data_IF_479434468458
#
_entry.id   IF_479434468458
#
_cell.length_a   1.000
_cell.length_b   1.000
_cell.length_c   1.000
_cell.angle_alpha   90.00
_cell.angle_beta   90.00
_cell.angle_gamma   90.00
#
_symmetry.space_group_name_H-M   'P 1'
#
loop_
_entity.id
_entity.type
_entity.pdbx_description
1 polymer ?
#
# COMPACT_ATOMS: atom_id res chain seq x y z
N UNK A 1 -20.90 67.83 -24.21
CA UNK A 1 -21.82 67.26 -24.06
C UNK A 1 -21.27 66.11 -23.64
N UNK A 2 -20.74 65.70 -22.10
CA UNK A 2 -21.27 65.69 -20.64
C UNK A 2 -21.71 63.81 -21.44
N UNK A 3 -21.34 62.82 -20.64
CA UNK A 3 -21.36 62.07 -19.28
C UNK A 3 -22.05 60.38 -19.94
N UNK A 4 -21.96 59.55 -19.20
CA UNK A 4 -21.30 59.17 -18.00
C UNK A 4 -20.63 57.86 -18.22
N UNK A 5 -19.53 57.37 -17.50
CA UNK A 5 -19.38 55.70 -17.19
C UNK A 5 -19.92 55.80 -15.83
N UNK A 6 -20.06 53.89 -15.03
CA UNK A 6 -19.18 53.71 -13.96
C UNK A 6 -18.94 52.13 -14.54
N UNK A 7 -18.38 51.28 -14.40
CA UNK A 7 -17.84 50.54 -13.06
C UNK A 7 -18.09 49.57 -12.64
N UNK A 8 -17.88 48.15 -12.45
CA UNK A 8 -16.90 47.54 -11.67
C UNK A 8 -16.63 46.24 -12.04
N UNK A 9 -15.35 46.07 -11.58
CA UNK A 9 -14.69 44.78 -10.78
C UNK A 9 -15.43 43.30 -11.01
N UNK A 10 -14.30 42.27 -11.07
CA UNK A 10 -14.10 40.97 -10.47
C UNK A 10 -14.01 39.84 -11.01
N UNK A 11 -12.73 39.20 -11.08
CA UNK A 11 -12.80 38.06 -10.87
C UNK A 11 -12.32 36.30 -11.65
N UNK A 12 -10.72 36.19 -11.20
CA UNK A 12 -10.15 35.11 -11.65
C UNK A 12 -11.33 33.79 -10.98
N UNK A 13 -11.26 32.81 -11.90
CA UNK A 13 -10.73 31.19 -11.57
C UNK A 13 -10.60 30.63 -12.51
N UNK A 14 -9.37 30.38 -12.69
CA UNK A 14 -9.29 28.81 -13.85
C UNK A 14 -8.94 27.70 -13.09
N UNK A 15 -10.30 26.97 -12.59
CA UNK A 15 -10.40 25.54 -12.66
C UNK A 15 -10.36 24.71 -13.47
N UNK A 16 -9.55 23.81 -13.84
CA UNK A 16 -9.01 22.74 -14.22
C UNK A 16 -10.63 21.50 -14.87
N UNK A 17 -10.44 21.83 -16.17
CA UNK A 17 -11.36 20.49 -16.63
C UNK A 17 -10.48 19.66 -16.61
N UNK A 18 -10.95 18.80 -15.28
CA UNK A 18 -10.37 16.85 -15.88
C UNK A 18 -10.89 16.53 -16.51
N UNK A 19 -10.52 15.80 -17.50
CA UNK A 19 -10.90 14.99 -18.39
C UNK A 19 -11.72 14.11 -18.31
N UNK A 20 -13.26 13.99 -18.19
CA UNK A 20 -14.42 12.60 -18.11
C UNK A 20 -14.14 11.95 -19.36
N UNK A 21 -13.45 11.01 -19.42
CA UNK A 21 -13.54 9.81 -20.62
C UNK A 21 -14.88 9.64 -20.43
N UNK A 22 -15.91 9.21 -21.35
CA UNK A 22 -16.88 9.31 -22.10
C UNK A 22 -17.24 7.88 -21.59
N UNK A 23 -18.26 6.59 -21.32
CA UNK A 23 -18.16 5.34 -21.35
C UNK A 23 -18.42 4.96 -22.44
N UNK A 24 -17.83 3.62 -22.57
CA UNK A 24 -17.34 2.72 -23.55
C UNK A 24 -17.99 2.22 -23.90
N UNK A 25 -19.34 1.45 -23.43
CA UNK A 25 -21.06 0.83 -23.14
C UNK A 25 -21.95 0.97 -23.51
N UNK A 26 -23.02 0.08 -23.89
CA UNK A 26 -24.47 0.60 -24.30
C UNK A 26 -24.88 0.61 -22.81
N UNK A 27 -24.34 -0.19 -22.07
CA UNK A 27 -25.41 -0.26 -20.31
C UNK A 27 -24.37 1.18 -19.49
N UNK A 28 -23.58 1.74 -20.22
CA UNK A 28 -22.63 2.79 -19.45
C UNK A 28 -23.63 4.15 -20.31
N UNK A 29 -23.55 4.15 -21.57
CA UNK A 29 -24.30 5.34 -22.07
C UNK A 29 -26.00 5.07 -21.22
N UNK A 30 -26.98 3.91 -21.08
CA UNK A 30 -28.40 3.98 -20.76
C UNK A 30 -28.51 4.62 -19.43
N UNK A 31 -26.89 4.33 -18.78
CA UNK A 31 -27.26 4.49 -16.82
C UNK A 31 -26.82 5.73 -16.80
N UNK A 32 -26.49 6.47 -18.12
CA UNK A 32 -26.18 8.20 -17.81
C UNK A 32 -26.82 8.49 -18.55
N UNK A 33 -28.20 8.16 -19.67
CA UNK A 33 -29.03 8.91 -19.98
C UNK A 33 -30.12 8.78 -18.81
N UNK A 34 -30.55 7.24 -17.91
CA UNK A 34 -31.38 6.87 -17.33
C UNK A 34 -31.27 7.53 -15.91
N UNK A 35 -30.65 8.60 -15.08
CA UNK A 35 -30.48 9.10 -14.12
C UNK A 35 -31.17 10.47 -14.10
N UNK A 36 -31.80 11.34 -13.64
CA UNK A 36 -32.82 12.28 -13.84
C UNK A 36 -32.02 13.50 -14.09
N UNK A 37 -33.21 14.18 -15.17
CA UNK A 37 -32.88 14.71 -16.65
C UNK A 37 -31.22 15.81 -16.35
N UNK A 38 -31.03 15.40 -16.98
CA UNK A 38 -29.41 16.13 -17.32
C UNK A 38 -29.98 17.96 -17.30
N UNK A 39 -29.27 18.93 -16.22
CA UNK A 39 -29.59 19.73 -16.10
C UNK A 39 -29.33 20.71 -17.15
N UNK A 40 -30.75 21.90 -17.49
CA UNK A 40 -30.78 22.17 -19.07
C UNK A 40 -29.68 23.28 -19.95
N UNK A 41 -28.85 23.45 -19.14
CA UNK A 41 -27.32 23.88 -19.41
C UNK A 41 -26.00 23.09 -19.55
N UNK A 42 -26.26 21.90 -19.09
CA UNK A 42 -25.65 20.56 -19.77
C UNK A 42 -25.63 19.94 -21.06
N UNK A 43 -27.63 19.95 -21.75
CA UNK A 43 -27.74 19.93 -22.37
C UNK A 43 -27.41 20.52 -23.44
N UNK A 44 -27.60 22.11 -23.38
CA UNK A 44 -27.05 23.02 -24.21
C UNK A 44 -25.75 22.83 -23.97
N UNK A 45 -24.37 22.42 -23.62
CA UNK A 45 -23.00 22.43 -23.19
C UNK A 45 -23.00 20.97 -24.18
N UNK A 46 -23.36 19.97 -24.37
CA UNK A 46 -23.84 18.72 -24.92
C UNK A 46 -23.60 18.81 -26.53
N UNK A 47 -25.03 19.95 -26.51
CA UNK A 47 -25.53 19.99 -28.18
C UNK A 47 -24.36 21.53 -28.92
N UNK A 48 -23.78 22.44 -28.14
CA UNK A 48 -22.63 23.19 -28.67
C UNK A 48 -21.69 22.03 -29.04
N UNK A 49 -21.14 21.21 -27.92
CA UNK A 49 -20.16 19.88 -28.91
C UNK A 49 -20.75 19.37 -29.94
N UNK A 50 -21.69 19.15 -30.16
CA UNK A 50 -22.38 18.50 -31.35
C UNK A 50 -22.46 17.55 -31.01
N UNK A 51 -22.42 16.66 -29.76
CA UNK A 51 -23.42 15.21 -29.06
C UNK A 51 -24.35 15.49 -28.93
N UNK A 52 -25.33 15.71 -29.95
CA UNK A 52 -27.42 15.75 -29.63
C UNK A 52 -27.62 14.20 -28.94
N UNK A 53 -28.91 14.35 -28.85
CA UNK A 53 -29.13 13.27 -28.12
C UNK A 53 -29.90 12.23 -29.80
N UNK A 54 -30.18 13.01 -30.66
CA UNK A 54 -30.72 12.72 -31.94
C UNK A 54 -29.28 12.07 -32.65
N UNK A 55 -28.32 12.91 -32.46
CA UNK A 55 -26.71 12.17 -32.55
C UNK A 55 -26.51 10.50 -31.95
N UNK A 56 -26.67 10.70 -30.61
CA UNK A 56 -26.08 9.49 -29.55
C UNK A 56 -27.41 8.22 -29.92
N UNK A 57 -28.20 9.06 -30.63
CA UNK A 57 -29.48 7.57 -30.91
C UNK A 57 -29.14 7.51 -32.21
N UNK A 58 -28.85 7.78 -32.97
CA UNK A 58 -28.25 7.45 -34.50
C UNK A 58 -26.76 6.71 -34.30
N UNK A 59 -25.93 6.87 -33.49
CA UNK A 59 -24.74 6.57 -33.23
C UNK A 59 -25.35 4.85 -32.68
N UNK A 60 -24.83 4.14 -34.00
CA UNK A 60 -24.77 2.35 -33.49
C UNK A 60 -23.27 1.96 -32.44
N UNK A 61 -23.65 1.81 -31.73
CA UNK A 61 -22.27 1.16 -31.47
C UNK A 61 -22.01 0.11 -33.16
N UNK A 62 -20.79 0.00 -33.72
CA UNK A 62 -20.69 -0.91 -34.12
C UNK A 62 -20.55 -2.09 -33.38
N UNK A 63 -21.43 -2.84 -33.37
CA UNK A 63 -21.59 -4.21 -33.06
C UNK A 63 -20.37 -5.32 -34.22
N UNK A 64 -19.60 -5.32 -33.37
CA UNK A 64 -18.40 -6.15 -34.42
C UNK A 64 -18.77 -7.18 -34.31
N UNK A 65 -19.27 -8.26 -35.18
CA UNK A 65 -20.04 -9.42 -35.08
C UNK A 65 -19.09 -10.53 -34.37
N UNK A 66 -19.12 -11.16 -33.91
CA UNK A 66 -18.26 -12.15 -32.28
C UNK A 66 -16.83 -12.41 -33.74
N UNK A 67 -17.60 -13.43 -34.86
CA UNK A 67 -16.72 -13.77 -35.84
C UNK A 67 -15.64 -12.80 -36.39
N UNK A 68 -15.68 -11.46 -36.43
CA UNK A 68 -14.54 -10.70 -36.94
C UNK A 68 -13.73 -9.59 -36.00
N UNK A 69 -14.61 -9.90 -34.63
CA UNK A 69 -13.42 -9.69 -33.71
C UNK A 69 -12.68 -11.13 -33.26
N UNK A 70 -13.26 -11.83 -33.12
CA UNK A 70 -12.11 -13.52 -33.72
C UNK A 70 -10.81 -13.27 -34.72
N UNK A 71 -11.58 -13.07 -35.78
CA UNK A 71 -10.62 -13.13 -36.51
C UNK A 71 -9.29 -11.95 -36.55
N UNK A 72 -10.16 -11.12 -36.38
CA UNK A 72 -8.72 -9.58 -36.09
C UNK A 72 -7.56 -9.97 -34.75
N UNK A 73 -8.30 -10.29 -33.54
CA UNK A 73 -7.62 -11.19 -32.49
C UNK A 73 -6.88 -11.80 -32.90
N UNK A 74 -7.05 -12.62 -33.88
CA UNK A 74 -6.04 -13.60 -34.17
C UNK A 74 -4.98 -13.82 -35.01
N UNK A 75 -5.60 -12.87 -36.30
CA UNK A 75 -4.09 -11.81 -36.71
C UNK A 75 -3.34 -11.36 -36.18
N UNK A 76 -3.87 -10.33 -35.02
CA UNK A 76 -2.80 -9.72 -34.04
C UNK A 76 -2.00 -10.98 -33.40
N UNK A 77 -2.44 -12.30 -33.06
CA UNK A 77 -1.74 -13.24 -32.14
C UNK A 77 -0.71 -14.02 -33.67
N UNK A 78 -1.14 -14.15 -34.82
CA UNK A 78 -0.79 -14.76 -35.37
C UNK A 78 1.16 -13.46 -35.91
N UNK A 79 0.85 -12.43 -35.90
CA UNK A 79 2.03 -11.51 -36.21
C UNK A 79 2.80 -11.29 -34.87
N UNK A 80 2.05 -11.49 -33.28
CA UNK A 80 3.03 -11.78 -32.60
C UNK A 80 3.76 -13.05 -32.38
N UNK A 81 3.01 -14.06 -32.47
CA UNK A 81 3.65 -15.38 -32.77
C UNK A 81 5.05 -15.11 -33.60
N UNK A 82 4.84 -14.58 -34.78
CA UNK A 82 5.97 -14.26 -36.00
C UNK A 82 6.74 -13.82 -35.14
N UNK A 83 6.91 -12.78 -34.62
CA UNK A 83 7.58 -12.17 -33.80
C UNK A 83 8.71 -12.68 -32.59
N UNK A 84 7.66 -13.01 -31.49
CA UNK A 84 8.27 -13.45 -30.69
C UNK A 84 8.49 -15.00 -30.47
N UNK A 85 7.78 -15.98 -31.40
CA UNK A 85 7.93 -17.68 -31.29
C UNK A 85 6.90 -18.28 -30.71
N UNK A 86 6.37 -17.15 -29.69
CA UNK A 86 5.26 -17.92 -28.77
C UNK A 86 4.07 -17.30 -28.68
N UNK A 87 2.64 -17.43 -27.35
CA UNK A 87 1.66 -16.71 -27.50
C UNK A 87 1.22 -16.43 -25.85
N UNK A 88 2.71 -16.49 -25.30
CA UNK A 88 2.68 -16.32 -23.98
C UNK A 88 3.17 -14.98 -23.61
N UNK A 89 1.97 -14.19 -24.26
CA UNK A 89 1.87 -12.70 -23.74
C UNK A 89 1.20 -12.08 -22.71
N UNK A 90 2.00 -11.52 -21.88
CA UNK A 90 1.63 -10.77 -20.88
C UNK A 90 0.27 -10.05 -20.89
N UNK A 91 -0.97 -9.80 -20.07
CA UNK A 91 -1.83 -9.24 -19.68
C UNK A 91 -2.20 -7.72 -20.42
N UNK A 92 -1.22 -7.08 -19.99
CA UNK A 92 -0.99 -5.65 -20.43
C UNK A 92 -0.62 -5.26 -21.53
N UNK A 93 -0.22 -6.42 -22.03
CA UNK A 93 0.59 -6.14 -23.24
C UNK A 93 -0.06 -5.63 -24.40
N UNK A 94 0.33 -5.28 -25.56
CA UNK A 94 -0.48 -4.79 -26.58
C UNK A 94 0.40 -4.84 -28.35
N UNK A 95 -0.56 -5.43 -29.13
CA UNK A 95 0.45 -5.24 -30.69
C UNK A 95 -0.71 -4.45 -31.54
N UNK A 96 0.40 -3.53 -31.95
CA UNK A 96 -0.23 -2.02 -32.86
C UNK A 96 -1.85 -2.00 -31.84
N UNK A 97 -1.50 -1.11 -30.74
CA UNK A 97 -2.73 -0.73 -30.20
C UNK A 97 -3.70 -1.65 -29.48
N UNK A 98 -3.81 -2.82 -30.09
CA UNK A 98 -4.62 -3.98 -30.14
C UNK A 98 -4.10 -4.78 -28.69
N UNK A 99 -5.73 -4.87 -27.68
CA UNK A 99 -5.25 -5.49 -26.25
C UNK A 99 -5.23 -7.16 -26.09
N UNK A 100 -3.86 -7.63 -26.89
CA UNK A 100 -3.92 -9.00 -27.49
C UNK A 100 -3.81 -9.81 -26.24
N UNK A 101 -3.18 -8.96 -24.47
CA UNK A 101 -2.56 -9.99 -23.69
C UNK A 101 -3.89 -10.02 -22.95
N UNK A 102 -5.47 -9.62 -23.03
CA UNK A 102 -6.41 -9.24 -22.78
C UNK A 102 -7.38 -10.08 -23.47
N UNK A 103 -7.35 -10.14 -24.60
CA UNK A 103 -7.71 -10.65 -25.57
C UNK A 103 -7.41 -12.41 -25.25
N UNK A 104 -6.22 -12.35 -25.82
CA UNK A 104 -5.96 -14.05 -25.45
C UNK A 104 -6.54 -14.70 -23.67
N UNK A 105 -6.32 -13.73 -22.95
CA UNK A 105 -6.56 -14.02 -21.16
C UNK A 105 -8.14 -14.40 -21.51
N UNK A 106 -8.88 -13.85 -22.11
CA UNK A 106 -10.39 -13.73 -23.17
C UNK A 106 -10.68 -15.31 -22.90
N UNK A 107 -9.65 -15.81 -24.18
CA UNK A 107 -10.35 -17.28 -25.02
C UNK A 107 -9.36 -18.32 -23.96
N UNK A 108 -8.54 -18.06 -23.26
CA UNK A 108 -8.55 -19.17 -22.51
C UNK A 108 -9.21 -19.57 -21.49
N UNK A 109 -9.66 -17.91 -20.92
CA UNK A 109 -11.01 -18.36 -20.08
C UNK A 109 -12.46 -19.43 -20.44
N UNK A 110 -12.32 -19.02 -21.85
CA UNK A 110 -13.22 -19.45 -22.38
C UNK A 110 -13.33 -20.70 -22.69
N UNK A 111 -11.71 -21.33 -23.05
CA UNK A 111 -11.54 -22.64 -23.06
C UNK A 111 -11.57 -23.41 -22.19
N UNK A 112 -11.19 -22.96 -21.01
CA UNK A 112 -11.78 -23.52 -19.36
C UNK A 112 -12.88 -23.88 -19.23
N UNK A 113 -13.58 -23.18 -20.30
CA UNK A 113 -14.85 -23.67 -19.32
C UNK A 113 -15.66 -24.24 -20.76
N UNK A 114 -15.10 -24.23 -21.69
CA UNK A 114 -15.69 -25.25 -22.23
C UNK A 114 -16.80 -24.35 -23.62
N UNK A 115 -16.57 -23.25 -23.29
CA UNK A 115 -17.35 -22.26 -24.23
C UNK A 115 -15.98 -21.83 -25.36
N UNK A 116 -15.07 -21.89 -25.75
CA UNK A 116 -14.13 -21.66 -26.87
C UNK A 116 -14.56 -22.56 -27.95
N UNK A 117 -15.40 -22.29 -29.26
CA UNK A 117 -15.65 -23.22 -30.41
C UNK A 117 -14.50 -24.43 -30.71
N UNK A 118 -14.73 -25.50 -31.01
CA UNK A 118 -13.22 -26.42 -31.38
C UNK A 118 -12.56 -26.15 -32.38
N UNK A 119 -12.99 -25.21 -33.36
CA UNK A 119 -12.71 -24.47 -34.69
C UNK A 119 -11.62 -23.05 -34.56
N UNK A 120 -12.01 -22.56 -33.44
CA UNK A 120 -10.72 -21.58 -32.57
C UNK A 120 -10.41 -21.73 -31.74
N UNK A 121 -10.39 -22.95 -31.24
CA UNK A 121 -9.17 -23.96 -30.07
C UNK A 121 -8.26 -24.07 -31.55
N UNK A 122 -8.44 -24.83 -32.10
CA UNK A 122 -7.16 -25.75 -33.17
C UNK A 122 -6.53 -24.20 -34.03
N UNK A 123 -7.43 -22.92 -34.47
CA UNK A 123 -6.79 -22.46 -34.80
C UNK A 123 -5.57 -21.51 -33.83
N UNK A 124 -5.91 -21.60 -32.57
CA UNK A 124 -4.84 -20.96 -31.97
C UNK A 124 -3.88 -22.00 -31.22
N UNK A 125 -4.35 -23.32 -31.33
CA UNK A 125 -3.46 -24.05 -31.28
C UNK A 125 -2.52 -24.08 -32.40
N UNK A 126 -2.62 -23.84 -33.88
CA UNK A 126 -1.69 -24.11 -34.74
C UNK A 126 -0.86 -22.70 -34.98
N UNK A 127 -1.22 -21.90 -34.13
CA UNK A 127 -0.36 -20.74 -33.60
C UNK A 127 0.60 -21.22 -33.07
N UNK A 128 0.39 -21.39 -31.91
CA UNK A 128 0.98 -21.85 -30.57
C UNK A 128 0.47 -23.28 -30.25
N UNK A 129 0.87 -24.52 -30.13
CA UNK A 129 0.66 -25.87 -29.07
C UNK A 129 -0.18 -25.60 -27.82
N UNK A 130 1.12 -24.22 -27.34
CA UNK A 130 0.71 -24.18 -25.84
C UNK A 130 0.18 -22.85 -25.78
N UNK A 131 -0.38 -22.08 -26.32
CA UNK A 131 -1.09 -20.93 -26.03
C UNK A 131 -2.26 -20.66 -24.83
N UNK A 132 -2.88 -22.16 -24.44
CA UNK A 132 -3.00 -22.24 -23.18
C UNK A 132 -3.33 -23.72 -22.14
N UNK A 133 -1.57 -23.10 -21.67
CA UNK A 133 -1.19 -24.22 -20.98
C UNK A 133 -1.62 -24.74 -19.49
N UNK A 134 -1.35 -25.90 -19.09
CA UNK A 134 -2.27 -26.73 -18.16
C UNK A 134 -1.66 -26.07 -16.41
N UNK A 135 -0.06 -26.23 -16.98
CA UNK A 135 0.64 -25.31 -15.69
C UNK A 135 0.27 -24.09 -15.19
N UNK A 136 -0.70 -22.97 -16.20
CA UNK A 136 -0.53 -21.71 -16.05
C UNK A 136 0.18 -20.88 -16.93
N UNK A 137 -0.47 -19.82 -17.21
CA UNK A 137 0.22 -19.22 -17.99
C UNK A 137 1.28 -18.21 -17.33
N UNK A 138 2.15 -17.90 -16.02
CA UNK A 138 2.89 -17.57 -15.55
C UNK A 138 3.72 -18.15 -15.35
N UNK A 139 3.30 -19.75 -15.47
CA UNK A 139 4.73 -20.64 -15.57
C UNK A 139 5.13 -20.69 -16.77
N UNK A 140 4.67 -20.62 -17.64
CA UNK A 140 5.23 -20.38 -19.26
C UNK A 140 6.16 -19.17 -19.60
N UNK A 141 5.79 -18.04 -18.96
CA UNK A 141 6.78 -16.60 -18.85
C UNK A 141 7.54 -17.05 -18.55
N UNK A 142 7.63 -17.32 -17.29
CA UNK A 142 9.10 -17.86 -16.57
C UNK A 142 9.66 -18.70 -17.01
N UNK A 143 9.16 -19.64 -17.47
CA UNK A 143 10.14 -20.89 -18.41
C UNK A 143 10.47 -20.09 -19.66
N UNK A 144 9.95 -19.09 -20.25
CA UNK A 144 10.24 -18.74 -21.95
C UNK A 144 11.52 -17.73 -21.05
N UNK A 145 11.30 -17.02 -20.46
CA UNK A 145 12.19 -16.04 -19.50
C UNK A 145 13.50 -16.90 -19.57
N UNK A 146 13.43 -18.26 -18.47
CA UNK A 146 14.81 -19.14 -18.36
C UNK A 146 15.47 -18.86 -19.38
N UNK A 147 14.86 -20.26 -20.83
CA UNK A 147 15.22 -20.17 -21.80
C UNK A 147 15.97 -19.10 -22.79
N UNK A 148 15.40 -17.59 -22.44
CA UNK A 148 16.26 -16.46 -23.11
C UNK A 148 17.37 -16.51 -22.31
N UNK A 149 17.64 -16.77 -21.25
CA UNK A 149 18.62 -16.35 -20.33
C UNK A 149 19.70 -17.27 -20.64
N UNK A 150 19.11 -18.43 -20.23
CA UNK A 150 20.01 -19.96 -20.79
C UNK A 150 20.27 -20.34 -22.25
N UNK A 151 19.76 -19.77 -23.14
CA UNK A 151 20.09 -19.68 -24.79
C UNK A 151 21.66 -19.68 -24.62
N UNK A 152 22.37 -21.00 -25.66
CA UNK A 152 23.83 -21.26 -25.70
C UNK A 152 24.38 -22.00 -24.48
N UNK A 153 23.65 -21.86 -22.94
CA UNK A 153 24.04 -21.90 -22.02
C UNK A 153 23.51 -22.75 -20.96
N UNK A 154 24.07 -24.22 -20.74
CA UNK A 154 23.32 -25.50 -19.99
C UNK A 154 23.96 -25.44 -18.68
N UNK A 155 23.18 -24.03 -17.67
CA UNK A 155 24.03 -23.82 -16.52
C UNK A 155 23.43 -25.63 -15.73
N UNK A 156 24.76 -25.91 -15.39
CA UNK A 156 25.09 -27.06 -14.82
C UNK A 156 25.57 -27.25 -13.07
N UNK A 157 25.88 -25.62 -12.66
CA UNK A 157 26.17 -25.42 -11.30
C UNK A 157 25.13 -24.60 -10.47
N UNK A 158 25.11 -24.39 -9.01
CA UNK A 158 24.65 -22.86 -8.55
C UNK A 158 24.95 -22.17 -9.14
N UNK A 159 26.34 -21.49 -8.73
CA UNK A 159 27.14 -21.01 -9.45
C UNK A 159 26.69 -20.14 -10.97
N UNK A 160 26.27 -21.16 -11.78
CA UNK A 160 25.56 -20.84 -12.68
C UNK A 160 24.28 -20.35 -12.58
N UNK A 161 23.45 -20.62 -11.74
CA UNK A 161 22.30 -19.86 -11.48
C UNK A 161 22.42 -18.89 -10.80
N UNK A 162 23.30 -18.71 -10.19
CA UNK A 162 23.64 -17.00 -9.43
C UNK A 162 23.86 -16.30 -10.20
N UNK A 163 24.34 -16.32 -11.27
CA UNK A 163 24.69 -15.57 -12.38
C UNK A 163 23.80 -15.03 -13.49
N UNK A 164 22.21 -15.78 -13.36
CA UNK A 164 21.20 -15.01 -13.89
C UNK A 164 20.95 -14.22 -13.44
N UNK A 165 20.22 -12.93 -13.78
CA UNK A 165 18.93 -12.34 -13.38
C UNK A 165 18.06 -13.01 -11.90
N UNK A 166 18.42 -12.28 -11.14
CA UNK A 166 17.98 -12.66 -9.21
C UNK A 166 15.89 -13.63 -9.49
N UNK A 167 15.75 -12.82 -10.44
CA UNK A 167 14.27 -13.58 -10.36
C UNK A 167 14.16 -15.02 -11.07
N UNK A 168 15.25 -14.71 -11.84
CA UNK A 168 15.32 -15.84 -13.32
C UNK A 168 15.82 -17.10 -12.17
N UNK A 169 16.96 -16.59 -11.59
CA UNK A 169 17.46 -18.01 -10.30
C UNK A 169 16.83 -18.48 -9.46
N UNK A 170 15.81 -17.45 -8.73
CA UNK A 170 14.79 -18.27 -8.00
C UNK A 170 13.85 -19.05 -8.40
N UNK A 171 13.27 -18.83 -9.90
CA UNK A 171 12.39 -19.54 -10.19
C UNK A 171 13.19 -20.64 -10.66
N UNK A 172 14.24 -20.48 -11.25
CA UNK A 172 15.06 -21.97 -11.07
C UNK A 172 15.09 -23.03 -10.33
N UNK A 173 15.15 -22.48 -9.13
CA UNK A 173 16.05 -22.80 -7.44
C UNK A 173 14.85 -23.33 -7.60
N UNK A 174 13.39 -22.46 -7.28
CA UNK A 174 12.45 -23.40 -6.86
C UNK A 174 11.61 -24.45 -7.30
N UNK A 175 12.01 -24.24 -8.97
CA UNK A 175 11.52 -25.66 -9.60
C UNK A 175 12.64 -26.82 -9.76
N UNK A 176 13.37 -26.61 -9.41
CA UNK A 176 14.69 -27.54 -8.95
C UNK A 176 14.16 -28.40 -7.37
N UNK A 177 13.86 -27.42 -6.24
CA UNK A 177 13.17 -28.27 -4.91
C UNK A 177 11.57 -28.55 -5.04
N UNK A 178 11.06 -28.68 -6.08
CA UNK A 178 9.90 -29.31 -6.54
C UNK A 178 9.47 -30.02 -7.38
N UNK A 179 10.71 -30.29 -8.24
CA UNK A 179 10.81 -30.88 -9.53
C UNK A 179 9.85 -32.16 -9.53
N UNK A 180 10.00 -33.15 -8.71
CA UNK A 180 9.33 -33.95 -8.25
C UNK A 180 7.65 -33.95 -8.43
N UNK A 181 7.44 -32.92 -7.67
CA UNK A 181 5.87 -32.28 -7.82
C UNK A 181 5.26 -32.10 -9.50
N UNK A 182 6.01 -31.42 -10.31
CA UNK A 182 5.96 -30.94 -11.46
C UNK A 182 5.30 -31.68 -12.10
N UNK A 183 3.83 -30.82 -13.42
CA UNK A 183 3.51 -32.16 -14.25
C UNK A 183 4.79 -32.53 -15.26
N UNK A 184 4.24 -33.84 -15.81
CA UNK A 184 5.19 -34.77 -16.49
C UNK A 184 5.76 -33.24 -17.88
N UNK A 185 4.70 -33.00 -18.51
CA UNK A 185 4.76 -32.02 -19.45
C UNK A 185 5.99 -30.58 -18.99
N UNK A 186 5.61 -30.34 -17.80
CA UNK A 186 7.13 -29.51 -17.11
C UNK A 186 8.14 -29.84 -17.04
N UNK A 187 8.20 -30.98 -16.76
CA UNK A 187 9.67 -31.72 -16.25
C UNK A 187 10.08 -31.80 -17.89
N UNK A 188 9.31 -32.57 -18.88
CA UNK A 188 9.90 -32.77 -20.08
C UNK A 188 10.58 -31.61 -20.57
N UNK A 189 10.19 -30.26 -20.34
CA UNK A 189 10.11 -28.91 -20.79
C UNK A 189 11.53 -28.35 -20.14
N UNK A 190 11.82 -28.30 -18.81
CA UNK A 190 12.83 -28.43 -17.97
C UNK A 190 14.05 -29.39 -18.67
N UNK A 191 13.36 -30.67 -18.70
CA UNK A 191 15.19 -31.26 -19.72
C UNK A 191 15.39 -31.04 -21.03
N UNK A 192 14.60 -30.65 -21.30
CA UNK A 192 14.67 -29.55 -22.77
C UNK A 192 15.82 -28.63 -22.82
N UNK A 193 16.16 -27.83 -21.28
CA UNK A 193 16.75 -26.66 -21.15
C UNK A 193 18.24 -27.02 -20.51
N UNK A 194 18.31 -28.55 -20.05
CA UNK A 194 19.37 -29.32 -19.48
C UNK A 194 19.06 -29.77 -17.60
N UNK A 195 17.71 -29.37 -17.06
CA UNK A 195 17.60 -29.56 -16.25
C UNK A 195 16.54 -30.69 -15.97
N UNK A 196 17.58 -31.76 -15.66
CA UNK A 196 17.25 -33.47 -15.97
C UNK A 196 16.40 -33.62 -14.16
N UNK A 197 16.08 -34.78 -13.87
CA UNK A 197 15.78 -34.88 -12.56
C UNK A 197 17.17 -34.95 -11.72
N UNK A 198 18.01 -35.93 -11.99
CA UNK A 198 19.30 -35.69 -11.58
C UNK A 198 20.15 -34.32 -11.12
N UNK A 199 20.02 -33.38 -12.11
CA UNK A 199 20.84 -32.29 -11.67
C UNK A 199 19.38 -31.46 -11.24
N UNK A 200 18.08 -31.29 -10.81
CA UNK A 200 17.19 -30.55 -10.60
C UNK A 200 17.49 -31.09 -8.65
N UNK A 201 17.83 -32.56 -8.48
CA UNK A 201 18.04 -32.80 -7.19
C UNK A 201 19.31 -32.46 -6.64
N UNK A 202 20.06 -32.73 -7.54
CA UNK A 202 21.55 -32.19 -6.95
C UNK A 202 21.66 -30.37 -7.10
N UNK A 203 21.33 -29.67 -7.66
CA UNK A 203 20.94 -28.14 -8.00
C UNK A 203 19.50 -27.79 -6.35
N UNK A 204 19.26 -28.70 -5.89
CA UNK A 204 17.93 -28.16 -4.95
C UNK A 204 18.63 -27.41 -3.95
N UNK A 205 18.15 -26.68 -3.19
CA UNK A 205 18.74 -26.41 -1.95
C UNK A 205 18.32 -27.27 -0.78
N UNK A 206 19.02 -27.12 0.03
CA UNK A 206 18.77 -27.85 1.13
C UNK A 206 17.72 -27.75 1.77
N UNK A 207 16.77 -28.94 1.81
CA UNK A 207 15.19 -28.44 2.77
C UNK A 207 15.36 -28.03 3.71
N UNK A 208 14.75 -27.00 4.06
CA UNK A 208 14.82 -25.96 5.19
C UNK A 208 14.63 -27.24 6.50
N UNK A 209 15.47 -26.70 7.35
CA UNK A 209 15.34 -27.38 8.63
C UNK A 209 13.86 -27.46 9.50
N UNK A 210 12.74 -27.81 9.84
CA UNK A 210 12.14 -28.54 10.23
C UNK A 210 11.19 -27.53 11.31
N UNK A 211 11.01 -26.50 10.88
CA UNK A 211 10.25 -25.27 11.82
C UNK A 211 9.82 -25.92 13.04
N UNK A 212 10.42 -25.77 14.77
CA UNK A 212 9.56 -26.60 15.16
C UNK A 212 8.37 -26.49 15.13
N UNK A 213 7.66 -28.04 15.14
CA UNK A 213 5.87 -28.12 15.51
C UNK A 213 5.86 -27.03 16.31
N UNK A 214 4.90 -25.86 16.53
CA UNK A 214 4.56 -25.10 17.26
C UNK A 214 3.50 -25.88 17.80
N UNK A 215 3.21 -26.47 18.94
CA UNK A 215 1.95 -27.13 19.96
C UNK A 215 0.51 -26.73 18.71
N UNK A 216 0.04 -27.94 18.72
CA UNK A 216 -1.33 -27.03 17.89
C UNK A 216 -1.90 -26.41 18.84
N UNK A 217 -2.45 -25.49 18.66
CA UNK A 217 -3.32 -24.13 19.54
C UNK A 217 -4.79 -25.04 19.89
N UNK A 218 -5.38 -24.42 20.98
CA UNK A 218 -6.47 -24.60 20.45
C UNK A 218 -7.21 -23.48 20.17
N UNK A 219 -7.56 -23.87 18.99
CA UNK A 219 -8.66 -22.86 18.36
C UNK A 219 -10.08 -22.80 18.72
N UNK A 220 -10.42 -21.98 19.80
CA UNK A 220 -11.37 -21.56 20.01
C UNK A 220 -12.25 -21.52 18.52
N UNK A 221 -13.23 -22.13 18.32
CA UNK A 221 -13.46 -22.59 16.57
C UNK A 221 -14.42 -21.52 16.14
N UNK A 222 -14.90 -20.78 17.35
CA UNK A 222 -15.77 -19.68 17.11
C UNK A 222 -15.26 -19.00 18.94
N UNK A 223 -14.41 -17.48 18.55
CA UNK A 223 -13.95 -16.99 20.14
C UNK A 223 -15.39 -16.17 19.85
N UNK A 224 -16.40 -16.10 21.13
CA UNK A 224 -17.25 -14.70 21.43
C UNK A 224 -17.27 -13.56 20.89
N UNK A 225 -17.50 -13.21 19.82
CA UNK A 225 -17.44 -11.86 19.74
C UNK A 225 -18.54 -10.62 20.19
N UNK A 226 -19.30 -10.89 21.64
CA UNK A 226 -19.78 -10.38 22.34
C UNK A 226 -19.07 -9.67 22.92
N UNK A 227 -19.11 -8.19 23.57
CA UNK A 227 -18.40 -7.72 24.38
C UNK A 227 -18.28 -7.95 25.70
N UNK A 228 -19.02 -8.78 26.32
CA UNK A 228 -18.85 -9.44 27.23
C UNK A 228 -18.10 -10.64 27.65
N UNK A 229 -17.94 -10.89 26.50
CA UNK A 229 -17.08 -11.84 26.46
C UNK A 229 -15.52 -11.64 26.83
N UNK A 230 -15.51 -11.00 26.06
CA UNK A 230 -13.70 -9.94 25.76
C UNK A 230 -12.98 -9.57 26.66
N UNK A 231 -14.78 -8.43 27.18
CA UNK A 231 -14.22 -7.26 28.57
C UNK A 231 -12.83 -7.77 29.40
N UNK A 232 -13.17 -8.72 30.24
CA UNK A 232 -12.30 -9.25 31.31
C UNK A 232 -10.72 -9.19 30.78
N UNK A 233 -11.07 -10.38 29.52
CA UNK A 233 -9.16 -10.19 28.73
C UNK A 233 -8.18 -9.02 28.51
N UNK A 234 -9.31 -8.11 28.27
CA UNK A 234 -9.09 -6.74 28.11
C UNK A 234 -8.73 -6.19 29.11
N UNK A 235 -9.15 -6.28 30.07
CA UNK A 235 -8.82 -5.13 31.06
C UNK A 235 -7.39 -5.96 32.21
N UNK A 236 -7.41 -7.03 31.92
CA UNK A 236 -6.35 -7.66 32.31
C UNK A 236 -5.06 -7.23 31.11
N UNK A 237 -5.36 -7.47 29.95
CA UNK A 237 -4.19 -7.19 28.87
C UNK A 237 -4.00 -5.32 29.48
N UNK A 238 -4.95 -4.28 29.65
CA UNK A 238 -4.87 -3.45 29.80
C UNK A 238 -3.99 -2.91 31.00
N UNK A 239 -4.23 -3.90 32.11
CA UNK A 239 -3.43 -3.66 33.44
C UNK A 239 -1.91 -4.31 33.09
N UNK A 240 -1.85 -4.83 32.57
CA UNK A 240 -0.04 -5.44 32.21
C UNK A 240 0.39 -4.42 31.30
N UNK A 241 -0.49 -4.11 30.18
CA UNK A 241 0.45 -3.39 28.96
C UNK A 241 0.13 -1.84 28.90
N UNK A 242 -0.85 -1.64 30.09
CA UNK A 242 -1.03 0.21 30.18
C UNK A 242 -1.96 0.45 28.58
N UNK A 243 -2.53 -0.48 27.86
CA UNK A 243 -2.93 -0.24 27.01
C UNK A 243 -3.61 -1.65 26.13
N UNK A 244 -4.58 -1.27 25.06
CA UNK A 244 -5.17 -2.52 24.49
C UNK A 244 -4.70 -2.55 22.70
N UNK A 245 -4.04 -1.58 22.38
CA UNK A 245 -3.38 -1.30 20.58
C UNK A 245 -1.97 -2.12 21.03
N UNK A 246 -1.28 -2.15 21.74
CA UNK A 246 -0.21 -3.08 21.97
C UNK A 246 -0.79 -4.65 21.44
N UNK A 247 -1.77 -5.09 21.64
CA UNK A 247 -2.82 -6.50 21.47
C UNK A 247 -2.47 -6.92 19.35
N UNK A 248 -1.83 -7.11 19.13
CA UNK A 248 -1.72 -7.48 17.60
C UNK A 248 -2.48 -8.32 16.87
N UNK A 249 -3.22 -8.33 15.84
CA UNK A 249 -4.14 -9.08 15.65
C UNK A 249 -3.83 -10.73 15.96
N UNK A 250 -3.02 -11.56 16.16
CA UNK A 250 -2.29 -12.87 16.57
C UNK A 250 -2.32 -12.76 17.99
N UNK A 251 -2.84 -11.84 18.97
CA UNK A 251 -2.44 -11.82 20.49
C UNK A 251 -3.38 -12.76 20.85
N UNK A 252 -3.01 -13.77 21.56
CA UNK A 252 -3.51 -14.24 22.87
C UNK A 252 -3.15 -14.13 24.26
N UNK A 253 -4.13 -13.97 25.01
CA UNK A 253 -4.09 -13.72 26.35
C UNK A 253 -4.84 -14.66 27.30
N UNK A 254 -4.34 -15.49 28.05
CA UNK A 254 -5.18 -15.79 29.06
C UNK A 254 -5.61 -17.03 28.44
N UNK A 255 -5.63 -17.42 27.05
CA UNK A 255 -6.31 -18.75 26.11
C UNK A 255 -7.22 -17.92 25.54
N UNK A 256 -7.61 -16.57 25.59
CA UNK A 256 -8.54 -15.87 24.43
C UNK A 256 -7.81 -15.23 23.70
N UNK A 257 -8.32 -15.05 22.34
CA UNK A 257 -7.66 -14.49 20.92
C UNK A 257 -8.47 -12.61 21.22
N UNK A 258 -7.69 -12.33 22.06
CA UNK A 258 -7.83 -10.93 22.25
C UNK A 258 -7.53 -10.08 21.05
N UNK A 259 -6.34 -10.16 20.35
CA UNK A 259 -5.96 -9.31 19.19
C UNK A 259 -7.06 -9.50 18.26
N UNK A 260 -7.80 -10.77 17.82
CA UNK A 260 -8.81 -11.23 17.06
C UNK A 260 -10.44 -10.46 17.42
N UNK A 261 -10.54 -10.38 18.85
CA UNK A 261 -11.70 -9.46 19.37
C UNK A 261 -11.59 -8.34 19.42
N UNK A 262 -10.82 -7.65 19.52
CA UNK A 262 -10.41 -6.25 19.39
C UNK A 262 -10.31 -5.73 17.77
N UNK A 263 -10.34 -6.75 16.86
CA UNK A 263 -10.66 -6.81 15.35
C UNK A 263 -11.65 -5.69 15.22
N UNK A 264 -12.35 -7.12 15.88
CA UNK A 264 -14.15 -7.51 15.61
C UNK A 264 -14.32 -6.55 15.79
N UNK A 265 -14.06 -5.73 17.43
CA UNK A 265 -15.06 -4.69 17.87
C UNK A 265 -14.70 -3.12 17.03
N UNK A 266 -13.60 -3.15 16.66
CA UNK A 266 -13.00 -2.01 16.47
C UNK A 266 -13.99 -1.94 15.07
N UNK A 267 -14.11 -3.15 13.98
CA UNK A 267 -14.64 -3.15 13.03
C UNK A 267 -16.55 -2.62 12.76
N UNK A 268 -16.98 -3.16 13.91
CA UNK A 268 -17.95 -3.00 14.32
C UNK A 268 -18.25 -1.73 14.63
N UNK A 269 -17.63 -1.03 15.19
CA UNK A 269 -17.41 0.53 15.69
C UNK A 269 -17.16 1.10 14.48
N UNK A 270 -16.45 0.95 13.60
CA UNK A 270 -16.50 1.52 12.35
C UNK A 270 -17.41 1.60 11.46
N UNK A 271 -18.20 0.70 11.67
CA UNK A 271 -19.69 -0.13 10.49
C UNK A 271 -20.62 0.82 11.11
N UNK A 272 -20.90 1.00 12.43
CA UNK A 272 -21.62 1.27 13.15
C UNK A 272 -21.98 2.91 12.63
N UNK A 273 -20.59 3.69 13.32
CA UNK A 273 -20.62 5.11 12.96
C UNK A 273 -20.46 5.48 11.42
N UNK A 274 -20.52 4.32 10.73
CA UNK A 274 -20.55 4.52 8.90
C UNK A 274 -22.14 4.79 8.78
N UNK A 275 -22.92 3.63 9.10
CA UNK A 275 -24.23 3.69 9.19
C UNK A 275 -25.42 4.71 9.93
N UNK A 276 -25.12 4.97 10.91
CA UNK A 276 -25.74 5.97 12.00
C UNK A 276 -25.51 7.44 12.17
N UNK A 277 -23.85 7.99 11.58
CA UNK A 277 -23.54 8.97 12.32
C UNK A 277 -23.27 8.72 13.93
N UNK A 278 -23.60 7.86 14.65
CA UNK A 278 -23.40 8.06 15.98
C UNK A 278 -21.99 7.23 16.96
N UNK A 279 -21.99 7.14 18.21
CA UNK A 279 -20.75 6.49 18.97
C UNK A 279 -21.37 5.14 18.82
N UNK A 280 -20.48 4.45 18.86
CA UNK A 280 -20.55 3.06 19.32
C UNK A 280 -21.34 2.27 20.42
N UNK A 281 -21.80 2.03 20.53
CA UNK A 281 -22.45 1.76 22.21
C UNK A 281 -21.86 0.83 23.26
N UNK A 282 -21.29 0.20 23.03
CA UNK A 282 -20.38 -0.83 23.38
C UNK A 282 -18.77 -0.10 23.25
N UNK A 283 -18.63 1.62 23.05
CA UNK A 283 -17.73 2.51 23.00
C UNK A 283 -16.76 2.60 24.66
N UNK A 284 -17.94 2.92 25.75
CA UNK A 284 -17.66 3.56 26.92
C UNK A 284 -16.12 2.61 27.50
N UNK A 285 -17.03 1.14 27.67
CA UNK A 285 -16.00 0.17 28.41
C UNK A 285 -15.06 0.12 28.05
N UNK A 286 -14.71 0.19 26.71
CA UNK A 286 -13.16 0.03 25.80
C UNK A 286 -12.78 1.57 25.58
N UNK A 287 -13.28 2.37 25.56
CA UNK A 287 -12.40 3.80 25.62
C UNK A 287 -11.71 4.18 27.44
N UNK A 288 -12.84 3.10 28.50
CA UNK A 288 -12.63 3.54 29.65
C UNK A 288 -10.82 2.77 29.87
N UNK A 289 -10.42 1.71 29.25
CA UNK A 289 -9.82 1.33 29.18
C UNK A 289 -8.16 1.20 28.65
N UNK A 290 -8.66 2.28 27.33
CA UNK A 290 -7.58 2.73 26.26
C UNK A 290 -8.27 3.69 25.46
N UNK A 291 -8.66 5.02 25.26
CA UNK A 291 -8.88 6.05 25.08
C UNK A 291 -8.91 5.77 23.18
N UNK A 292 -7.29 5.29 22.94
CA UNK A 292 -6.92 5.13 21.99
C UNK A 292 -7.11 3.53 21.31
N UNK A 293 -8.16 2.59 21.86
CA UNK A 293 -8.32 1.22 21.53
C UNK A 293 -9.24 1.17 20.15
N UNK A 294 -9.53 2.50 19.48
CA UNK A 294 -10.36 2.15 17.96
C UNK A 294 -9.47 3.92 17.33
N UNK A 295 -8.47 4.04 17.26
CA UNK A 295 -8.08 5.31 16.73
C UNK A 295 -8.35 5.09 15.20
N UNK A 296 -8.44 6.46 14.49
CA UNK A 296 -9.37 6.94 13.30
C UNK A 296 -7.92 6.46 12.50
N UNK A 297 -6.68 6.37 12.51
CA UNK A 297 -5.57 6.17 11.70
C UNK A 297 -5.36 4.73 11.96
N UNK A 298 -4.01 4.27 11.36
CA UNK A 298 -4.14 2.71 10.99
C UNK A 298 -3.68 2.49 12.18
N UNK A 299 -3.74 1.08 12.78
CA UNK A 299 -3.44 0.14 13.44
C UNK A 299 -1.64 0.01 13.74
N UNK A 300 -1.20 -0.24 12.47
CA UNK A 300 -0.15 -0.51 12.71
C UNK A 300 1.01 0.87 13.20
N UNK A 301 0.38 1.90 13.23
CA UNK A 301 0.61 3.18 13.56
C UNK A 301 0.92 3.60 15.70
N UNK A 302 -0.08 3.14 15.92
CA UNK A 302 -0.25 2.63 17.31
C UNK A 302 0.85 1.38 18.24
N UNK A 303 0.71 0.66 17.32
CA UNK A 303 2.06 -0.23 17.58
C UNK A 303 3.36 0.23 18.29
N UNK A 304 3.60 0.71 16.39
CA UNK A 304 5.06 1.68 16.44
C UNK A 304 5.23 2.78 17.73
N UNK A 305 4.36 3.44 17.88
CA UNK A 305 3.68 4.60 19.11
C UNK A 305 4.46 3.75 20.26
N UNK A 306 3.39 2.57 20.56
CA UNK A 306 4.14 1.82 21.53
C UNK A 306 4.82 1.33 21.80
N UNK A 307 5.61 1.27 20.81
CA UNK A 307 6.99 0.40 20.72
C UNK A 307 7.74 1.51 21.27
N UNK A 308 7.56 2.70 20.47
CA UNK A 308 8.73 3.66 21.27
C UNK A 308 8.49 4.23 22.52
N UNK A 309 6.99 4.38 22.87
CA UNK A 309 6.89 5.07 24.55
C UNK A 309 7.38 3.73 25.51
N UNK A 310 7.55 2.48 25.16
CA UNK A 310 7.97 1.36 26.16
C UNK A 310 9.24 1.64 26.15
N UNK A 311 9.96 1.85 25.04
CA UNK A 311 11.26 2.20 25.23
C UNK A 311 11.79 3.86 25.89
N UNK A 312 10.76 4.59 25.83
CA UNK A 312 11.03 5.99 26.54
C UNK A 312 10.68 5.58 28.24
N UNK A 313 9.19 4.98 28.30
CA UNK A 313 9.31 4.69 29.96
C UNK A 313 9.86 3.85 30.60
N UNK A 314 10.81 3.00 29.61
CA UNK A 314 12.25 2.15 30.41
C UNK A 314 13.59 2.97 30.55
N UNK A 315 13.38 3.60 29.80
CA UNK A 315 14.57 4.33 29.35
C UNK A 315 15.69 3.88 28.64
N UNK A 316 15.22 2.77 27.96
CA UNK A 316 16.02 1.79 26.83
C UNK A 316 15.86 2.75 25.73
N UNK A 317 17.43 2.78 24.85
CA UNK A 317 17.44 3.14 23.50
C UNK A 317 16.58 2.47 22.39
N UNK A 318 16.53 3.42 21.42
CA UNK A 318 15.30 2.89 20.70
C UNK A 318 15.50 2.02 19.35
N UNK A 319 14.78 0.92 19.10
CA UNK A 319 15.61 -0.25 17.89
C UNK A 319 15.53 0.43 16.63
N UNK A 320 16.41 0.46 15.79
CA UNK A 320 16.49 0.70 14.34
C UNK A 320 15.36 0.92 13.46
N UNK A 321 14.62 0.08 14.39
CA UNK A 321 12.61 -0.15 12.99
C UNK A 321 12.29 1.13 13.94
N UNK A 322 12.34 1.30 15.19
CA UNK A 322 11.66 2.50 15.85
C UNK A 322 11.96 3.84 15.74
N UNK A 323 13.67 4.38 15.71
CA UNK A 323 14.40 4.94 15.12
C UNK A 323 13.71 5.32 13.56
N UNK A 324 13.80 4.36 12.63
CA UNK A 324 13.15 4.19 11.23
C UNK A 324 11.61 5.54 11.50
N UNK A 325 11.03 5.09 12.15
CA UNK A 325 9.54 4.79 11.97
C UNK A 325 9.18 6.51 12.59
N UNK A 326 10.12 6.96 13.69
CA UNK A 326 10.31 8.20 14.78
C UNK A 326 10.84 9.29 13.54
N UNK A 327 11.62 9.13 12.35
CA UNK A 327 12.00 9.91 11.80
C UNK A 327 11.45 10.50 10.58
N UNK A 328 10.56 8.86 10.08
CA UNK A 328 9.57 9.22 8.90
C UNK A 328 8.03 10.02 9.82
N UNK A 329 7.78 9.98 10.87
CA UNK A 329 7.00 10.74 11.54
C UNK A 329 7.13 11.75 11.62
N UNK A 330 8.48 12.15 12.03
CA UNK A 330 8.68 13.53 12.14
C UNK A 330 8.92 14.67 10.81
N UNK A 331 9.48 13.76 9.79
CA UNK A 331 9.29 14.69 8.40
C UNK A 331 8.08 14.93 7.80
N UNK A 332 6.92 13.83 7.90
CA UNK A 332 5.95 14.04 7.79
C UNK A 332 4.72 14.49 8.89
N UNK A 333 5.03 15.57 9.68
CA UNK A 333 4.51 16.00 10.88
C UNK A 333 3.34 16.82 10.78
N UNK A 334 3.26 17.56 9.96
CA UNK A 334 2.29 18.38 9.56
C UNK A 334 0.70 17.57 8.79
N UNK A 335 1.41 16.49 8.17
CA UNK A 335 0.26 15.50 7.70
C UNK A 335 0.12 14.40 8.93
N UNK A 336 0.35 14.64 9.96
CA UNK A 336 -0.01 13.39 11.60
C UNK A 336 -1.28 14.17 11.95
N UNK A 337 -2.05 13.65 11.91
CA UNK A 337 -3.61 13.81 13.03
C UNK A 337 -2.73 14.40 14.09
N UNK A 338 -3.39 15.70 14.54
CA UNK A 338 -3.14 16.33 15.84
C UNK A 338 -2.95 15.30 16.85
N UNK A 339 -4.05 14.71 17.52
CA UNK A 339 -3.92 13.76 18.56
C UNK A 339 -2.69 12.45 18.14
N UNK A 340 -1.94 12.45 16.69
CA UNK A 340 -1.00 11.56 16.84
C UNK A 340 0.70 12.68 17.22
N UNK A 341 0.26 13.96 16.71
CA UNK A 341 1.60 14.72 16.83
C UNK A 341 1.27 14.89 18.68
N UNK A 342 -0.17 15.07 19.40
CA UNK A 342 0.10 15.13 20.97
C UNK A 342 1.05 14.01 21.31
N UNK A 343 0.30 12.48 20.87
CA UNK A 343 1.06 11.59 21.28
C UNK A 343 2.60 11.36 20.93
N UNK A 344 3.04 11.93 20.18
CA UNK A 344 4.54 12.30 19.80
C UNK A 344 5.72 12.67 20.89
N UNK A 345 4.37 13.93 21.27
CA UNK A 345 4.97 15.12 22.12
C UNK A 345 5.02 14.32 23.47
N UNK A 346 3.98 13.57 24.01
CA UNK A 346 4.42 12.81 25.66
C UNK A 346 5.72 12.25 25.65
N UNK A 347 5.42 11.72 24.37
CA UNK A 347 8.00 10.76 25.10
C UNK A 347 8.29 11.66 24.06
N UNK A 348 8.53 12.72 24.31
CA UNK A 348 9.44 14.08 23.62
C UNK A 348 9.85 14.37 22.06
N UNK A 349 9.06 13.69 21.54
CA UNK A 349 9.06 13.35 19.70
C UNK A 349 8.07 14.60 19.08
N UNK A 350 8.91 15.94 19.31
CA UNK A 350 8.15 16.74 18.25
C UNK A 350 8.16 17.05 16.49
N UNK A 351 7.58 18.08 16.41
CA UNK A 351 7.42 18.09 14.70
C UNK A 351 9.11 18.49 14.27
N UNK A 352 9.36 19.34 12.67
CA UNK A 352 10.87 18.41 12.42
C UNK A 352 11.11 19.70 13.17
N UNK A 353 12.28 19.41 14.41
CA UNK A 353 13.43 20.91 14.73
C UNK A 353 14.02 20.73 13.23
N UNK A 354 14.59 22.02 13.22
CA UNK A 354 15.20 22.62 11.95
C UNK A 354 16.62 21.93 11.88
N UNK A 355 17.16 21.16 11.26
CA UNK A 355 18.62 20.23 11.10
C UNK A 355 19.84 20.84 11.86
N UNK A 356 19.44 21.15 13.06
CA UNK A 356 20.76 21.82 14.09
C UNK A 356 20.72 20.58 15.03
N UNK A 357 21.50 19.18 15.01
CA UNK A 357 22.95 18.88 15.60
C UNK A 357 22.13 18.25 16.47
N UNK A 358 21.96 17.13 17.49
CA UNK A 358 21.85 16.13 18.34
C UNK A 358 22.95 15.08 18.24
N UNK A 359 24.21 15.98 18.36
CA UNK A 359 24.94 14.76 19.12
C UNK A 359 25.51 15.37 20.65
N UNK A 360 24.91 15.05 21.51
CA UNK A 360 24.79 15.48 22.87
C UNK A 360 23.56 15.05 23.64
N UNK A 361 24.55 14.14 25.20
CA UNK A 361 23.74 13.85 26.01
C UNK A 361 22.47 15.04 26.72
N UNK A 362 21.82 13.75 27.22
CA UNK A 362 20.49 14.35 27.83
C UNK A 362 20.93 15.25 29.15
N UNK A 363 21.08 16.79 29.08
CA UNK A 363 21.20 17.80 29.94
C UNK A 363 19.36 17.41 30.55
N UNK A 364 19.41 17.73 31.85
CA UNK A 364 18.50 18.11 32.82
C UNK A 364 17.40 19.13 32.25
N UNK A 365 15.92 18.98 31.87
CA UNK A 365 14.97 19.93 31.43
C UNK A 365 13.96 19.92 33.19
N UNK A 366 14.70 20.40 34.07
CA UNK A 366 13.86 21.26 34.97
C UNK A 366 13.59 22.53 33.93
N UNK A 367 12.09 22.89 34.27
CA UNK A 367 11.49 24.44 33.57
C UNK A 367 10.93 23.95 32.35
N UNK A 368 9.69 23.85 31.97
CA UNK A 368 8.00 24.35 31.09
C UNK A 368 7.38 23.95 31.66
N UNK A 369 6.50 24.92 31.58
CA UNK A 369 5.76 25.45 32.22
C UNK A 369 4.40 24.48 32.52
N UNK A 370 3.54 24.65 33.65
CA UNK A 370 2.53 23.74 34.02
C UNK A 370 1.01 24.66 33.96
N UNK A 371 0.48 24.48 32.40
CA UNK A 371 -0.50 24.92 32.40
C UNK A 371 -1.53 23.81 30.91
N UNK A 372 -2.00 23.14 31.82
CA UNK A 372 -3.43 22.69 31.13
C UNK A 372 -4.01 21.32 31.71
N UNK A 373 -3.87 21.33 32.90
CA UNK A 373 -4.99 20.87 33.84
C UNK A 373 -6.35 21.78 33.92
N UNK A 374 -6.99 21.58 33.46
CA UNK A 374 -8.84 21.51 33.57
C UNK A 374 -8.91 20.98 34.80
N UNK A 375 -8.82 21.38 35.93
CA UNK A 375 -9.27 20.58 37.18
C UNK A 375 -11.16 21.52 36.89
N UNK A 376 -12.23 19.88 37.37
CA UNK A 376 -13.86 20.25 38.07
C UNK A 376 -12.83 21.05 38.83
N UNK A 377 -14.12 22.37 39.29
CA UNK A 377 -14.83 22.16 39.96
C UNK A 377 -13.81 22.26 42.12
N UNK A 378 -13.51 23.35 42.98
CA UNK A 378 -14.51 24.22 43.49
C UNK A 378 -14.24 25.14 44.25
N UNK A 379 -14.44 26.10 45.20
CA UNK A 379 -14.70 27.68 45.66
C UNK A 379 -13.34 28.14 46.48
N UNK A 380 -13.14 29.52 46.56
CA UNK A 380 -12.27 29.81 46.67
C UNK A 380 -12.31 30.69 48.48
N UNK A 381 -11.27 30.19 49.01
CA UNK A 381 -11.29 31.23 50.55
C UNK A 381 -9.69 30.96 51.04
N UNK A 382 -9.01 31.99 51.81
CA UNK A 382 -7.65 32.36 52.37
C UNK A 382 -6.28 31.93 51.38
N UNK A 383 -6.32 33.47 50.99
CA UNK A 383 -5.41 34.27 51.95
C UNK A 383 -4.04 34.42 52.62
N UNK A 384 -2.77 34.91 51.85
CA UNK A 384 -1.96 35.72 52.37
C UNK A 384 -0.24 35.74 52.58
N UNK A 385 0.54 36.42 52.19
CA UNK A 385 1.66 36.21 52.36
C UNK A 385 2.63 35.90 51.10
N UNK A 386 3.45 36.62 50.39
CA UNK A 386 4.09 37.59 50.42
C UNK A 386 5.32 36.89 50.26
N UNK A 387 6.80 37.41 49.78
CA UNK A 387 7.20 38.33 48.82
C UNK A 387 8.50 38.50 48.51
N UNK A 388 8.94 39.22 47.82
CA UNK A 388 10.62 39.72 47.70
C UNK A 388 11.59 38.50 47.26
N UNK A 389 12.87 38.79 46.34
CA UNK A 389 12.91 40.41 45.71
C UNK A 389 14.73 39.83 45.50
N UNK A 390 14.88 40.34 44.37
CA UNK A 390 16.02 40.61 43.11
C UNK A 390 17.36 40.52 44.14
N UNK A 391 19.03 40.61 43.69
CA UNK A 391 19.27 40.90 42.07
C UNK A 391 20.82 40.44 42.12
N UNK A 392 20.72 41.22 40.01
CA UNK A 392 21.69 40.50 39.33
C UNK A 392 23.43 41.23 39.80
N UNK A 393 23.93 40.68 38.60
CA UNK A 393 25.42 40.97 38.33
C UNK A 393 26.50 40.34 37.69
N UNK A 394 27.09 39.61 37.35
CA UNK A 394 27.84 41.20 36.19
C UNK A 394 28.01 40.20 34.69
N UNK A 395 29.07 41.07 34.02
CA UNK A 395 29.50 40.69 32.77
C UNK A 395 30.92 40.88 32.29
N UNK A 396 31.69 40.33 31.70
CA UNK A 396 32.93 40.37 31.18
C UNK A 396 32.95 40.10 29.42
N UNK A 397 34.12 40.82 29.46
CA UNK A 397 34.18 41.24 27.87
C UNK A 397 35.19 40.70 26.85
N UNK A 398 34.79 40.63 26.21
CA UNK A 398 35.50 40.20 24.34
C UNK A 398 37.27 40.84 24.55
N UNK A 399 38.21 40.20 23.90
CA UNK A 399 39.05 40.98 23.06
C UNK A 399 39.23 40.93 21.69
N UNK A 400 39.44 41.82 20.80
CA UNK A 400 39.80 42.54 19.45
C UNK A 400 40.34 41.56 18.39
N UNK A 401 40.47 42.04 16.87
CA UNK A 401 40.44 41.40 15.68
C UNK A 401 42.04 41.56 15.18
N UNK A 402 42.03 40.78 14.55
CA UNK A 402 43.63 40.48 13.30
C UNK A 402 43.34 40.39 12.05
N UNK A 403 43.97 41.46 10.82
CA UNK A 403 43.15 41.93 9.68
C UNK A 403 44.38 41.02 8.45
N UNK A 404 43.87 40.43 7.24
CA UNK A 404 44.37 40.62 5.95
C UNK A 404 45.63 39.26 5.81
N UNK A 405 46.11 38.90 4.90
CA UNK A 405 45.59 39.06 3.19
C UNK A 405 46.48 37.90 2.57
N UNK A 406 45.38 38.16 1.28
CA UNK A 406 45.07 37.06 0.40
C UNK A 406 46.19 36.49 -0.67
N UNK A 407 46.12 34.91 -1.06
CA UNK A 407 46.68 34.63 -2.32
C UNK A 407 45.83 34.22 -3.31
N UNK A 408 46.35 34.49 -4.56
CA UNK A 408 45.56 34.38 -5.89
C UNK A 408 45.67 33.29 -6.69
N UNK A 409 44.67 32.89 -7.47
CA UNK A 409 44.41 31.76 -8.68
C UNK A 409 45.89 32.22 -9.36
N UNK A 410 46.24 30.50 -9.91
CA UNK A 410 46.47 30.67 -11.72
C UNK A 410 46.21 28.58 -12.07
N UNK A 411 45.80 28.67 -13.06
CA UNK A 411 45.62 27.60 -14.17
C UNK A 411 44.86 28.86 -15.42
N UNK A 412 45.78 28.37 -16.18
CA UNK A 412 46.15 27.15 -17.23
C UNK A 412 47.02 27.48 -18.24
N UNK A 413 47.58 25.95 -18.60
CA UNK A 413 48.12 25.41 -20.36
C UNK A 413 49.42 25.18 -20.41
N UNK A 414 49.19 24.23 -20.92
CA UNK A 414 49.01 23.07 -22.55
C UNK A 414 47.73 22.30 -22.70
#
# INVERSE_FOLDING_TARGET
>A
MVTDAPADSTLHDGARAAAYAPPTTRDGWQQFVATPPLHPRQQHLLADLGLTAEGARAARPRRIPQAAAFAAGLAHARAWAQQHGNLAVPEPARHDGYRLGTWLRTQRRRASRGKLPADRIKALEAIDPHWNPAGGLRWRQAYLTACTHTTGRSPATTADFNALPADTAKWLFTQCSSYDNLQPEQQQQLAGIGLTSERARALAPPPKPPQPTRPARPRLKNPPSAVAAGLPYARSWAAQHGNLSSAGYRTEHDGFPLGWWLYKQRRAAGAHVKRTGRPWPHNPPLTALDPWWNPPWRATWNHSWHQAHTCYSTGMPFPNQTTKWIRTQQRTWDQLHPHQQHLMGTIGIHGPTPLHRYNSHPANLTDQPTELINTHETNPEQQTRSSQAHPAGARKQRPPPRQHTPHRQTQPTN
#
